data_IF_313620390856
#
_entry.id   IF_313620390856
#
_cell.length_a   1.000
_cell.length_b   1.000
_cell.length_c   1.000
_cell.angle_alpha   90.00
_cell.angle_beta   90.00
_cell.angle_gamma   90.00
#
_symmetry.space_group_name_H-M   'P 1'
#
loop_
_entity.id
_entity.type
_entity.pdbx_description
1 polymer ?
#
# COMPACT_ATOMS: atom_id res chain seq x y z
N UNK A 1 76.00 9.48 -19.11
CA UNK A 1 75.06 10.11 -18.19
C UNK A 1 73.66 9.14 -17.41
N UNK A 2 73.82 8.83 -16.32
CA UNK A 2 72.48 7.55 -16.28
C UNK A 2 71.34 8.15 -16.34
N UNK A 3 70.16 7.13 -16.82
CA UNK A 3 69.16 7.46 -16.94
C UNK A 3 68.09 7.24 -15.47
N UNK A 4 67.06 7.84 -15.47
CA UNK A 4 66.78 7.78 -13.86
C UNK A 4 65.25 6.62 -14.12
N UNK A 5 65.48 6.04 -13.10
CA UNK A 5 64.33 4.87 -12.96
C UNK A 5 62.58 5.48 -13.01
N UNK A 6 62.13 4.77 -13.08
CA UNK A 6 60.70 5.23 -12.93
C UNK A 6 59.91 4.14 -11.98
N UNK A 7 59.37 5.45 -10.87
CA UNK A 7 58.44 4.95 -10.15
C UNK A 7 57.08 4.80 -10.30
N UNK A 8 56.90 3.81 -10.70
CA UNK A 8 55.10 3.40 -11.06
C UNK A 8 54.60 3.68 -9.36
N UNK A 9 53.87 4.47 -9.09
CA UNK A 9 52.98 4.74 -8.23
C UNK A 9 52.11 4.60 -8.15
N UNK A 10 51.34 3.78 -7.80
CA UNK A 10 49.91 2.61 -8.10
C UNK A 10 48.88 3.54 -7.21
N UNK A 11 48.13 4.61 -7.86
CA UNK A 11 47.44 5.06 -7.08
C UNK A 11 46.03 4.21 -7.36
N UNK A 12 45.32 3.58 -6.07
CA UNK A 12 44.36 3.08 -6.12
C UNK A 12 42.94 4.14 -6.34
N UNK A 13 42.59 3.76 -7.91
CA UNK A 13 41.26 4.75 -7.87
C UNK A 13 40.42 4.62 -7.14
N UNK A 14 39.68 5.32 -6.36
CA UNK A 14 38.57 5.16 -6.02
C UNK A 14 37.57 5.32 -6.80
N UNK A 15 36.56 4.55 -7.74
CA UNK A 15 35.66 4.23 -8.44
C UNK A 15 34.52 5.19 -7.33
N UNK A 16 34.51 6.95 -7.17
CA UNK A 16 33.27 7.59 -7.23
C UNK A 16 32.08 7.48 -7.54
N UNK A 17 31.55 6.56 -7.29
CA UNK A 17 29.98 6.16 -7.88
C UNK A 17 29.41 7.90 -7.34
N UNK A 18 29.26 8.20 -8.64
CA UNK A 18 28.18 9.14 -8.82
C UNK A 18 26.65 8.88 -8.65
N UNK A 19 26.64 9.82 -7.05
CA UNK A 19 25.29 9.71 -6.98
C UNK A 19 24.45 10.23 -7.87
N UNK A 20 23.86 9.78 -8.88
CA UNK A 20 22.96 10.32 -10.23
C UNK A 20 21.84 10.56 -9.09
N UNK A 21 21.45 12.06 -8.56
CA UNK A 21 20.64 12.50 -8.61
C UNK A 21 19.64 12.07 -9.30
N UNK A 22 18.33 11.98 -8.99
CA UNK A 22 17.51 11.27 -9.47
C UNK A 22 16.76 13.31 -10.68
N UNK A 23 16.88 12.95 -11.78
CA UNK A 23 16.65 14.39 -12.07
C UNK A 23 15.23 14.06 -12.77
N UNK A 24 13.98 13.67 -11.68
CA UNK A 24 12.83 13.32 -12.01
C UNK A 24 12.01 13.94 -11.15
N UNK A 25 10.57 14.29 -11.29
CA UNK A 25 9.37 14.80 -10.64
C UNK A 25 9.62 13.31 -9.66
N UNK A 26 8.98 13.40 -8.17
CA UNK A 26 8.89 12.27 -7.51
C UNK A 26 7.47 11.56 -7.42
N UNK A 27 7.19 10.53 -7.79
CA UNK A 27 5.96 10.13 -7.65
C UNK A 27 4.57 10.84 -7.05
N UNK A 28 4.76 11.16 -5.78
CA UNK A 28 4.20 11.80 -5.35
C UNK A 28 3.58 13.20 -5.48
N UNK A 29 4.56 14.10 -5.92
CA UNK A 29 4.98 15.56 -6.40
C UNK A 29 3.21 15.81 -6.83
N UNK A 30 2.89 16.98 -5.90
CA UNK A 30 1.62 17.82 -6.27
C UNK A 30 0.33 16.80 -5.55
N UNK A 31 0.17 15.77 -5.11
CA UNK A 31 -0.78 15.09 -4.20
C UNK A 31 -0.58 14.82 -3.09
N UNK A 32 -2.09 15.39 -2.60
CA UNK A 32 -2.33 14.81 -1.55
C UNK A 32 -3.08 13.64 -0.80
N UNK A 33 -2.27 12.79 -0.07
CA UNK A 33 -2.88 11.40 0.52
C UNK A 33 -3.47 11.48 1.63
N UNK A 34 -4.61 10.99 1.88
CA UNK A 34 -4.66 10.42 3.11
C UNK A 34 -4.26 9.32 3.94
N UNK A 35 -4.10 9.31 4.96
CA UNK A 35 -4.07 8.12 6.00
C UNK A 35 -5.46 8.21 6.70
N UNK A 36 -5.78 7.05 6.72
CA UNK A 36 -6.79 6.86 7.66
C UNK A 36 -6.02 6.37 9.20
N UNK A 37 -6.13 7.20 9.83
CA UNK A 37 -5.64 7.46 11.41
C UNK A 37 -6.31 7.24 12.45
N UNK A 38 -7.34 6.30 12.58
CA UNK A 38 -7.68 6.02 13.73
C UNK A 38 -6.95 4.68 14.61
N UNK A 39 -6.50 3.60 14.01
CA UNK A 39 -5.79 2.93 14.66
C UNK A 39 -4.38 2.00 13.61
N UNK A 40 -3.56 1.61 14.54
CA UNK A 40 -2.49 0.51 13.43
C UNK A 40 -1.25 1.71 13.07
N UNK A 41 -0.51 0.71 11.41
CA UNK A 41 0.18 1.51 10.87
C UNK A 41 -0.15 2.52 10.09
N UNK A 42 -0.62 3.81 10.63
CA UNK A 42 -0.45 5.11 10.00
C UNK A 42 0.72 5.68 9.72
N UNK A 43 1.90 5.61 10.53
CA UNK A 43 3.25 6.32 10.34
C UNK A 43 3.97 6.18 9.67
N UNK A 44 3.83 4.93 9.33
CA UNK A 44 4.80 3.70 8.53
C UNK A 44 4.38 3.86 6.69
N UNK A 45 2.78 4.05 6.42
CA UNK A 45 2.64 4.49 5.53
C UNK A 45 2.53 5.95 5.47
N UNK A 46 2.66 6.86 6.40
CA UNK A 46 2.91 8.26 6.08
C UNK A 46 4.50 8.66 5.80
N UNK A 47 5.28 7.86 5.91
CA UNK A 47 6.60 8.30 6.03
C UNK A 47 6.82 7.40 4.13
N UNK A 48 6.59 6.48 4.01
CA UNK A 48 6.65 6.30 2.60
C UNK A 48 6.24 6.96 1.59
N UNK A 49 4.93 7.43 1.78
CA UNK A 49 4.22 8.49 1.27
C UNK A 49 5.20 9.81 1.03
N UNK A 50 5.37 10.30 2.13
CA UNK A 50 6.44 11.80 1.97
C UNK A 50 7.40 11.82 1.51
N UNK A 51 8.24 10.11 1.60
CA UNK A 51 9.57 9.79 0.73
C UNK A 51 9.13 9.75 -0.89
N UNK A 52 8.19 9.57 -1.11
CA UNK A 52 7.58 9.68 -2.87
C UNK A 52 7.24 10.89 -3.23
N UNK A 53 7.10 11.95 -2.34
CA UNK A 53 7.09 13.22 -2.92
C UNK A 53 5.65 13.54 -2.17
N UNK A 54 4.66 13.17 -2.13
CA UNK A 54 3.28 13.50 -1.47
C UNK A 54 3.27 14.23 -0.41
N UNK A 55 2.24 15.11 -0.15
CA UNK A 55 1.71 15.49 0.70
C UNK A 55 0.52 14.37 1.69
N UNK A 56 1.08 14.08 3.22
CA UNK A 56 -0.01 13.28 3.92
C UNK A 56 -1.04 13.94 4.51
N UNK A 57 -2.07 14.16 5.09
CA UNK A 57 -3.12 14.23 5.64
C UNK A 57 -3.45 13.24 6.35
N UNK A 58 -3.44 13.00 7.75
CA UNK A 58 -4.07 11.98 9.10
C UNK A 58 -5.63 12.30 8.62
N UNK A 59 -5.88 11.42 8.35
CA UNK A 59 -7.84 11.60 8.60
C UNK A 59 -8.18 10.73 9.81
N UNK A 60 -9.30 11.53 10.29
CA UNK A 60 -10.22 11.01 11.37
C UNK A 60 -11.67 11.66 10.93
N UNK A 61 -11.94 12.52 10.77
CA UNK A 61 -13.54 13.18 10.49
C UNK A 61 -13.28 13.34 8.57
N UNK A 62 -14.47 13.70 8.87
CA UNK A 62 -15.21 13.12 7.07
C UNK A 62 -14.60 14.81 6.60
N UNK A 63 -14.65 15.72 7.12
CA UNK A 63 -13.78 17.26 6.55
C UNK A 63 -12.31 16.77 6.07
N UNK A 64 -11.68 16.49 6.92
CA UNK A 64 -10.41 15.52 6.06
C UNK A 64 -9.97 14.38 4.86
N UNK A 65 -11.41 14.23 4.24
CA UNK A 65 -11.58 13.51 3.08
C UNK A 65 -11.26 14.26 2.09
N UNK A 66 -12.09 15.76 1.93
CA UNK A 66 -11.98 16.68 1.49
C UNK A 66 -10.72 16.69 0.45
N UNK A 67 -11.02 17.19 -1.05
CA UNK A 67 -9.36 17.21 -1.35
C UNK A 67 -8.24 16.50 -1.49
N UNK A 68 -8.82 14.85 -1.34
CA UNK A 68 -7.94 14.02 -1.38
C UNK A 68 -7.67 13.79 -2.29
N UNK A 69 -6.06 12.95 -3.30
CA UNK A 69 -6.14 12.57 -4.59
C UNK A 69 -6.25 11.56 -4.60
N UNK A 70 -5.57 10.71 -3.29
CA UNK A 70 -5.72 9.81 -2.81
C UNK A 70 -5.79 9.06 -1.42
N UNK A 71 -6.28 7.75 -0.74
CA UNK A 71 -6.53 7.50 0.26
C UNK A 71 -5.80 5.83 0.82
N UNK A 72 -5.14 5.90 1.72
CA UNK A 72 -4.87 4.41 2.18
C UNK A 72 -5.23 4.21 3.62
N UNK A 73 -5.67 2.75 3.53
CA UNK A 73 -6.51 2.40 4.75
C UNK A 73 -5.01 1.68 5.55
N UNK A 74 -4.89 1.51 6.28
CA UNK A 74 -3.58 1.19 6.82
C UNK A 74 -3.95 -0.04 7.81
N UNK A 75 -3.10 -1.05 8.02
CA UNK A 75 -2.93 -2.25 8.59
C UNK A 75 -3.41 -1.92 10.13
N UNK A 76 -4.13 -2.83 10.58
CA UNK A 76 -4.01 -2.72 12.09
C UNK A 76 -5.05 -3.83 12.60
N UNK A 77 -5.84 -3.47 13.81
CA UNK A 77 -7.24 -4.47 13.95
C UNK A 77 -8.26 -4.26 13.62
N UNK A 78 -8.44 -5.08 12.40
CA UNK A 78 -10.17 -4.20 11.41
C UNK A 78 -10.84 -3.68 12.18
N UNK A 79 -11.41 -5.18 13.36
CA UNK A 79 -13.26 -4.76 14.20
C UNK A 79 -12.69 -3.75 14.91
N UNK A 80 -11.91 -3.49 15.43
CA UNK A 80 -11.21 -1.52 16.01
C UNK A 80 -11.28 -0.27 14.93
N UNK A 81 -10.96 -0.58 14.24
CA UNK A 81 -11.02 0.44 12.95
C UNK A 81 -12.43 0.64 12.74
N UNK A 82 -13.14 -0.44 12.67
CA UNK A 82 -14.79 -0.57 12.01
C UNK A 82 -15.31 0.25 12.93
N UNK A 83 -15.51 -0.53 14.24
CA UNK A 83 -16.39 0.26 15.63
C UNK A 83 -15.61 1.61 15.61
N UNK A 84 -14.41 2.14 15.26
CA UNK A 84 -13.78 3.64 15.12
C UNK A 84 -14.22 4.72 13.95
N UNK A 85 -14.52 4.40 12.81
CA UNK A 85 -15.18 4.75 11.71
C UNK A 85 -16.56 5.35 12.33
N UNK A 86 -17.71 4.54 12.80
CA UNK A 86 -18.80 4.44 13.37
C UNK A 86 -18.50 5.57 14.53
N UNK A 87 -17.94 5.38 15.14
CA UNK A 87 -17.74 6.30 16.73
C UNK A 87 -17.28 7.82 16.16
N UNK A 88 -16.41 7.80 15.21
CA UNK A 88 -15.73 8.91 14.95
C UNK A 88 -16.71 9.75 13.54
N UNK A 89 -17.91 9.13 12.91
CA UNK A 89 -18.87 9.74 12.48
C UNK A 89 -18.24 9.25 10.81
N UNK A 90 -17.03 8.75 10.55
CA UNK A 90 -16.09 8.92 9.07
C UNK A 90 -16.50 8.07 8.05
N UNK A 91 -17.53 6.79 8.70
CA UNK A 91 -17.61 5.92 7.84
C UNK A 91 -18.67 6.14 6.40
N UNK A 92 -19.30 6.52 6.84
CA UNK A 92 -20.41 7.02 5.69
C UNK A 92 -19.68 7.78 4.16
N UNK A 93 -19.48 8.82 5.39
CA UNK A 93 -18.13 9.36 4.15
C UNK A 93 -16.71 8.78 3.65
N UNK A 94 -16.59 8.27 4.29
CA UNK A 94 -15.27 6.93 3.85
C UNK A 94 -16.05 6.40 2.23
N UNK A 95 -16.98 5.87 2.55
CA UNK A 95 -18.04 4.89 1.96
C UNK A 95 -18.47 5.65 0.65
N UNK A 96 -18.66 6.79 0.59
CA UNK A 96 -19.03 7.79 -0.60
C UNK A 96 -17.99 8.41 -1.17
N UNK A 97 -16.76 8.57 -0.54
CA UNK A 97 -15.40 9.13 -1.14
C UNK A 97 -14.59 8.32 -1.82
N UNK A 98 -14.66 6.87 -1.76
CA UNK A 98 -13.88 5.90 -1.96
C UNK A 98 -14.78 5.11 -3.42
N UNK A 99 -16.29 5.47 -3.23
CA UNK A 99 -17.56 4.65 -4.30
C UNK A 99 -17.50 5.91 -5.00
N UNK A 100 -16.60 7.28 -5.23
CA UNK A 100 -17.10 8.14 -5.87
C UNK A 100 -15.85 8.18 -7.08
N UNK A 101 -15.16 7.21 -6.68
CA UNK A 101 -13.35 6.71 -7.38
C UNK A 101 -12.42 7.81 -7.02
N UNK A 102 -12.60 7.71 -5.69
CA UNK A 102 -10.95 8.00 -4.74
C UNK A 102 -10.27 7.02 -5.00
N UNK A 103 -9.08 7.11 -5.98
CA UNK A 103 -7.39 5.87 -5.50
C UNK A 103 -7.69 5.96 -4.57
N UNK A 104 -7.87 4.68 -3.94
CA UNK A 104 -7.63 3.72 -2.82
C UNK A 104 -6.98 2.56 -2.17
N UNK A 105 -5.74 2.63 -1.19
CA UNK A 105 -5.19 1.19 -1.04
C UNK A 105 -5.52 1.34 0.20
N UNK A 106 -5.72 -0.34 0.29
CA UNK A 106 -6.20 -1.20 1.71
C UNK A 106 -4.99 -2.08 2.33
N UNK A 107 -4.40 -2.30 3.10
CA UNK A 107 -3.47 -2.84 3.36
C UNK A 107 -3.85 -3.47 4.96
N UNK A 108 -3.53 -5.36 4.69
CA UNK A 108 -4.00 -6.10 5.89
C UNK A 108 -5.52 -5.58 6.15
N UNK A 109 -5.83 -4.96 7.64
CA UNK A 109 -6.95 -4.69 8.31
C UNK A 109 -7.80 -3.62 7.15
N UNK A 110 -6.93 -2.82 6.57
CA UNK A 110 -7.53 -1.71 4.97
C UNK A 110 -8.23 -2.66 3.98
N UNK A 111 -7.31 -3.77 3.57
CA UNK A 111 -8.22 -4.55 2.68
C UNK A 111 -9.74 -5.24 3.14
N UNK A 112 -9.66 -6.06 4.31
CA UNK A 112 -10.73 -6.44 5.01
C UNK A 112 -11.92 -5.07 5.28
N UNK A 113 -11.41 -3.91 5.48
CA UNK A 113 -12.49 -2.64 5.37
C UNK A 113 -12.83 -2.91 4.22
N UNK A 114 -12.25 -2.59 3.01
CA UNK A 114 -12.27 -2.38 1.80
C UNK A 114 -13.81 -3.89 0.98
N UNK A 115 -13.29 -5.20 1.75
CA UNK A 115 -13.94 -6.17 1.34
C UNK A 115 -15.77 -5.42 1.22
N UNK A 116 -16.29 -6.71 0.20
CA UNK A 116 -18.03 -6.68 0.46
C UNK A 116 -18.46 -7.49 1.33
N UNK A 117 -17.69 -8.64 1.78
CA UNK A 117 -17.54 -9.72 2.99
C UNK A 117 -16.72 -10.14 3.55
N UNK A 118 -16.83 -10.19 5.46
CA UNK A 118 -15.86 -10.76 5.47
C UNK A 118 -16.43 -12.30 6.20
N UNK A 119 -15.90 -13.27 5.98
CA UNK A 119 -16.35 -14.79 6.22
C UNK A 119 -16.38 -15.45 7.47
N UNK A 120 -15.55 -14.64 8.38
CA UNK A 120 -15.07 -14.70 9.83
C UNK A 120 -15.18 -13.29 10.53
N UNK A 121 -16.04 -12.76 10.80
CA UNK A 121 -16.11 -11.13 11.37
C UNK A 121 -16.09 -11.22 12.66
N UNK A 122 -15.44 -10.21 13.48
CA UNK A 122 -15.53 -10.26 15.55
C UNK A 122 -17.38 -9.94 14.96
N UNK A 123 -18.04 -10.14 16.42
CA UNK A 123 -19.40 -9.85 17.06
C UNK A 123 -19.55 -8.51 16.24
N UNK A 124 -20.38 -7.81 15.24
CA UNK A 124 -20.83 -6.55 15.14
C UNK A 124 -20.12 -5.84 14.04
N UNK A 125 -19.04 -6.50 13.59
CA UNK A 125 -18.48 -5.96 12.53
C UNK A 125 -18.89 -5.58 11.33
N UNK A 126 -18.45 -5.12 10.66
CA UNK A 126 -18.79 -4.48 9.35
C UNK A 126 -17.22 -3.96 8.72
N UNK A 127 -17.60 -4.09 7.55
CA UNK A 127 -16.98 -3.99 5.84
C UNK A 127 -17.72 -2.62 5.49
N UNK A 128 -16.89 -1.81 4.62
CA UNK A 128 -17.29 -0.63 4.08
C UNK A 128 -18.12 -0.68 2.40
N UNK A 129 -17.63 -2.34 2.09
CA UNK A 129 -18.77 -2.91 1.10
C UNK A 129 -18.30 -2.21 -0.25
N UNK A 130 -16.58 -2.19 -0.22
CA UNK A 130 -16.71 -1.24 -1.72
C UNK A 130 -15.78 -2.07 -3.03
N UNK A 131 -15.05 -3.15 -2.59
CA UNK A 131 -14.48 -3.58 -3.28
C UNK A 131 -14.96 -5.23 -3.22
N UNK A 132 -15.43 -5.79 -4.53
CA UNK A 132 -16.10 -7.10 -4.44
C UNK A 132 -15.27 -8.56 -4.42
N UNK A 133 -14.91 -8.34 -3.23
CA UNK A 133 -13.91 -9.81 -2.97
C UNK A 133 -14.37 -10.20 -1.24
N UNK A 134 -14.58 -11.53 -1.19
CA UNK A 134 -14.53 -12.21 -0.14
C UNK A 134 -12.96 -11.96 0.98
N UNK A 135 -13.05 -11.91 2.13
CA UNK A 135 -11.76 -11.99 2.88
C UNK A 135 -11.82 -12.69 4.02
N UNK A 136 -11.26 -14.05 4.69
CA UNK A 136 -10.63 -14.44 5.70
C UNK A 136 -9.80 -13.60 6.57
N UNK A 137 -10.07 -13.24 7.95
CA UNK A 137 -8.79 -12.52 8.50
C UNK A 137 -8.05 -13.37 9.16
N UNK A 138 -8.31 -14.62 9.14
CA UNK A 138 -7.11 -15.27 10.28
C UNK A 138 -6.63 -16.37 9.41
N UNK A 139 -6.64 -16.21 7.74
CA UNK A 139 -6.00 -17.20 7.21
C UNK A 139 -5.04 -17.98 7.45
N UNK A 140 -4.05 -17.40 7.96
CA UNK A 140 -2.55 -18.16 8.37
C UNK A 140 -2.30 -18.76 9.93
N UNK A 141 -3.59 -18.71 10.49
CA UNK A 141 -3.60 -19.24 11.72
C UNK A 141 -3.03 -18.41 12.90
N UNK A 142 -2.68 -18.70 13.69
CA UNK A 142 -2.93 -17.59 15.02
C UNK A 142 -0.83 -17.94 15.01
N UNK A 143 -0.13 -18.38 14.42
CA UNK A 143 1.35 -17.92 14.80
C UNK A 143 1.42 -16.79 14.25
N UNK A 144 2.41 -16.17 14.74
CA UNK A 144 2.50 -14.31 14.81
C UNK A 144 3.92 -14.35 14.79
N UNK A 145 4.41 -15.52 13.34
CA UNK A 145 5.96 -15.51 12.49
C UNK A 145 5.94 -14.30 11.28
N UNK A 146 5.85 -12.90 11.82
CA UNK A 146 6.63 -11.92 10.94
C UNK A 146 7.08 -12.87 9.78
N UNK A 147 7.14 -12.98 8.55
CA UNK A 147 7.77 -13.65 7.55
C UNK A 147 8.00 -12.77 6.45
N UNK A 148 9.26 -11.77 6.33
CA UNK A 148 9.55 -11.27 5.02
C UNK A 148 9.67 -12.25 3.60
N UNK A 149 8.76 -11.43 3.26
CA UNK A 149 8.68 -12.53 1.82
C UNK A 149 8.72 -12.01 0.48
N UNK A 150 9.49 -12.57 -0.82
CA UNK A 150 9.33 -12.02 -2.11
C UNK A 150 8.58 -12.72 -2.99
N UNK A 151 8.00 -11.48 -3.31
CA UNK A 151 6.64 -12.32 -4.32
C UNK A 151 6.49 -11.91 -5.50
N UNK A 152 5.97 -12.32 -6.25
CA UNK A 152 5.43 -11.51 -8.08
C UNK A 152 4.43 -10.67 -7.47
N UNK A 153 4.62 -9.48 -8.28
CA UNK A 153 3.36 -8.82 -8.62
C UNK A 153 3.07 -7.72 -9.77
N UNK A 154 1.38 -8.60 -10.15
CA UNK A 154 1.20 -8.06 -11.39
C UNK A 154 0.79 -6.64 -11.80
N UNK A 155 1.53 -5.76 -12.16
CA UNK A 155 1.53 -4.51 -12.71
C UNK A 155 0.29 -3.97 -13.40
N UNK A 156 -0.34 -2.83 -13.35
CA UNK A 156 -1.35 -2.67 -14.50
C UNK A 156 -0.83 -2.79 -15.69
N UNK A 157 0.53 -2.37 -16.34
CA UNK A 157 0.32 -2.57 -17.47
C UNK A 157 0.52 -4.54 -18.57
N UNK A 158 0.17 -5.39 -17.51
CA UNK A 158 0.40 -6.75 -17.44
C UNK A 158 2.01 -7.39 -16.99
N UNK A 159 2.69 -6.74 -16.73
CA UNK A 159 4.31 -7.38 -16.12
C UNK A 159 4.32 -7.50 -14.93
N UNK A 160 5.04 -8.58 -14.63
CA UNK A 160 5.27 -8.68 -13.46
C UNK A 160 6.42 -8.60 -12.77
N UNK A 161 6.46 -7.99 -11.53
CA UNK A 161 7.69 -7.41 -11.21
C UNK A 161 7.75 -8.11 -9.79
N UNK A 162 8.89 -8.25 -9.33
CA UNK A 162 9.13 -9.04 -7.46
C UNK A 162 9.65 -7.85 -6.72
N UNK A 163 8.35 -8.07 -5.50
CA UNK A 163 8.17 -7.31 -4.13
C UNK A 163 8.66 -7.42 -3.41
N UNK A 164 9.49 -6.99 -2.41
CA UNK A 164 9.60 -7.38 -0.80
C UNK A 164 8.48 -6.72 0.33
N UNK A 165 8.25 -7.91 0.56
CA UNK A 165 6.92 -7.42 1.84
C UNK A 165 7.19 -8.56 2.79
N UNK A 166 6.28 -8.13 3.99
CA UNK A 166 6.24 -8.82 5.25
C UNK A 166 4.39 -9.05 5.55
N UNK A 167 4.16 -10.33 6.31
CA UNK A 167 3.18 -11.03 6.31
C UNK A 167 3.39 -11.08 7.91
N UNK A 168 2.43 -10.02 8.13
CA UNK A 168 2.12 -9.95 9.51
C UNK A 168 0.37 -10.26 10.39
N UNK A 169 0.16 -11.61 10.39
CA UNK A 169 -0.97 -11.71 10.60
C UNK A 169 -2.38 -11.74 9.11
N UNK A 170 -2.21 -11.73 7.91
CA UNK A 170 -2.57 -11.45 7.17
C UNK A 170 -3.84 -12.22 6.42
N UNK A 171 -4.61 -11.65 6.25
CA UNK A 171 -6.10 -11.97 6.14
C UNK A 171 -5.91 -12.40 4.11
N UNK A 172 -6.75 -13.19 3.94
CA UNK A 172 -6.24 -13.72 2.43
C UNK A 172 -8.08 -13.51 1.57
N UNK A 173 -7.98 -13.28 0.50
CA UNK A 173 -8.76 -13.28 0.20
C UNK A 173 -9.81 -14.75 -0.50
N UNK A 174 -11.02 -14.89 -0.12
CA UNK A 174 -11.55 -16.19 -0.30
C UNK A 174 -12.13 -16.35 -1.58
N UNK A 175 -12.76 -15.45 -1.83
CA UNK A 175 -13.54 -15.31 -3.04
C UNK A 175 -13.42 -13.46 -4.07
N UNK A 176 -13.47 -13.76 -5.43
CA UNK A 176 -13.60 -12.61 -6.35
C UNK A 176 -14.83 -12.29 -6.98
N UNK A 177 -15.25 -10.87 -7.27
CA UNK A 177 -16.85 -10.90 -8.68
C UNK A 177 -16.02 -10.23 -10.08
N UNK A 178 -16.87 -10.26 -10.45
CA UNK A 178 -16.31 -10.06 -11.79
C UNK A 178 -15.48 -8.60 -12.09
N UNK A 179 -14.56 -8.49 -12.72
CA UNK A 179 -14.05 -7.21 -12.55
C UNK A 179 -12.74 -6.80 -11.30
N UNK A 180 -12.88 -8.14 -10.67
CA UNK A 180 -11.71 -8.20 -9.77
C UNK A 180 -10.43 -8.68 -10.70
N UNK A 181 -8.78 -8.16 -10.69
CA UNK A 181 -7.66 -8.47 -11.35
C UNK A 181 -7.12 -9.18 -9.94
N UNK A 182 -6.48 -10.56 -9.47
CA UNK A 182 -6.00 -10.32 -8.99
C UNK A 182 -4.34 -10.38 -8.94
N UNK A 183 -3.43 -9.67 -8.12
CA UNK A 183 -2.30 -9.40 -8.77
C UNK A 183 -1.20 -9.43 -7.68
N UNK A 184 -1.27 -10.34 -6.87
CA UNK A 184 -0.53 -11.23 -5.86
C UNK A 184 -1.35 -12.72 -5.22
N UNK A 185 -0.24 -13.75 -5.55
CA UNK A 185 -0.21 -15.13 -4.64
C UNK A 185 0.72 -15.19 -3.71
N UNK A 186 -0.12 -15.68 -2.79
CA UNK A 186 1.45 -16.59 -1.81
C UNK A 186 0.72 -18.02 -1.11
N UNK A 187 1.98 -19.03 -1.66
CA UNK A 187 1.48 -20.61 -1.13
C UNK A 187 -0.26 -20.87 -1.78
N UNK A 188 -0.55 -20.17 -3.13
CA UNK A 188 -1.83 -20.90 -3.86
C UNK A 188 -2.65 -19.75 -3.36
N UNK A 189 -2.61 -19.18 -2.43
CA UNK A 189 -3.89 -17.96 -1.48
C UNK A 189 -3.83 -16.32 -2.44
N UNK A 190 -5.07 -16.18 -2.89
CA UNK A 190 -4.94 -14.71 -2.81
C UNK A 190 -4.48 -13.66 -1.97
N UNK A 191 -3.80 -13.17 -2.08
CA UNK A 191 -2.97 -11.76 -1.30
C UNK A 191 -2.50 -10.56 -1.77
N UNK A 192 -3.27 -10.15 -2.88
CA UNK A 192 -3.47 -8.82 -4.01
C UNK A 192 -4.66 -9.17 -4.68
N UNK A 193 -5.13 -7.84 -4.93
CA UNK A 193 -6.23 -7.37 -6.04
C UNK A 193 -6.28 -6.50 -6.32
N UNK A 194 -6.62 -6.24 -7.05
CA UNK A 194 -7.17 -4.51 -7.85
C UNK A 194 -8.40 -4.58 -8.35
N UNK A 195 -9.01 -3.94 -8.35
CA UNK A 195 -10.10 -3.27 -9.06
C UNK A 195 -10.97 -1.93 -9.24
N UNK A 196 -11.17 -1.35 -10.38
CA UNK A 196 -10.84 0.13 -10.53
C UNK A 196 -10.07 1.13 -10.14
N UNK A 197 -10.42 2.08 -9.14
CA UNK A 197 -9.26 2.30 -8.63
C UNK A 197 -9.04 2.08 -6.96
N UNK A 198 -9.17 1.32 -6.96
CA UNK A 198 -9.02 -0.09 -5.44
C UNK A 198 -7.64 -0.89 -5.90
N UNK A 199 -6.99 -0.85 -4.57
CA UNK A 199 -5.62 -1.47 -4.50
C UNK A 199 -6.00 -2.52 -3.21
N UNK A 200 -6.36 -3.74 -2.86
CA UNK A 200 -6.24 -4.22 -1.83
C UNK A 200 -5.30 -5.32 -1.55
N UNK A 201 -4.23 -5.07 -0.74
CA UNK A 201 -3.66 -6.37 -0.22
C UNK A 201 -3.21 -6.87 1.10
N UNK A 202 -2.96 -7.88 1.27
CA UNK A 202 -2.80 -8.59 2.52
C UNK A 202 -1.15 -8.43 3.31
N UNK A 203 -0.40 -7.73 2.50
CA UNK A 203 1.05 -7.92 3.33
C UNK A 203 1.41 -6.61 3.30
N UNK A 204 2.86 -5.87 4.27
CA UNK A 204 2.99 -5.03 4.46
C UNK A 204 4.00 -4.15 3.78
N UNK A 205 4.02 -3.98 2.53
CA UNK A 205 5.37 -2.94 1.72
C UNK A 205 6.13 -1.93 2.46
N UNK A 206 5.34 -1.29 3.39
CA UNK A 206 5.53 -0.14 4.32
C UNK A 206 6.68 -0.42 4.82
N UNK A 207 6.57 -1.82 5.72
CA UNK A 207 7.63 -2.11 6.97
C UNK A 207 9.18 -2.71 6.21
N UNK A 208 8.85 -3.42 4.63
CA UNK A 208 10.17 -3.34 4.24
C UNK A 208 10.54 -2.46 3.03
N UNK A 209 10.12 -1.53 3.44
CA UNK A 209 10.61 -0.51 2.12
C UNK A 209 9.95 -0.09 0.72
N UNK A 210 9.39 -1.33 0.43
CA UNK A 210 9.35 -1.48 -1.06
C UNK A 210 7.81 -0.47 -1.40
N UNK A 211 8.38 0.32 -2.38
CA UNK A 211 7.83 1.29 -2.62
C UNK A 211 6.78 1.13 -4.00
N UNK A 212 6.31 -0.35 -4.52
CA UNK A 212 5.86 -0.37 -5.83
C UNK A 212 4.74 -0.13 -5.55
N UNK A 213 3.52 -0.95 -4.86
CA UNK A 213 2.31 -0.29 -5.01
C UNK A 213 1.75 0.56 -4.16
N UNK A 214 2.77 1.63 -3.64
CA UNK A 214 2.07 3.16 -3.06
C UNK A 214 2.55 3.89 -4.33
N UNK A 215 3.90 3.67 -5.50
CA UNK A 215 3.96 4.11 -6.61
C UNK A 215 3.09 3.72 -7.04
N UNK A 216 1.92 2.90 -7.25
CA UNK A 216 0.88 2.13 -8.27
C UNK A 216 -0.08 3.52 -7.97
N UNK A 217 -0.76 3.42 -6.75
CA UNK A 217 -1.30 3.92 -6.07
C UNK A 217 -1.43 5.77 -6.62
N UNK A 218 -0.07 6.50 -5.97
CA UNK A 218 0.54 7.46 -6.95
C UNK A 218 -0.13 7.96 -8.09
N UNK A 219 0.20 6.60 -8.95
CA UNK A 219 0.42 7.14 -10.65
C UNK A 219 -1.68 6.71 -11.02
N UNK A 220 -1.92 6.05 -10.32
CA UNK A 220 -3.61 6.29 -9.95
C UNK A 220 -3.66 7.55 -10.11
N UNK A 221 -3.69 8.20 -8.75
CA UNK A 221 -3.91 9.28 -8.25
C UNK A 221 -3.82 10.25 -9.25
N UNK A 222 -2.44 10.41 -9.89
CA UNK A 222 -2.44 11.50 -10.99
C UNK A 222 -3.32 11.40 -12.47
N UNK A 223 -3.68 10.15 -12.74
CA UNK A 223 -4.53 9.41 -13.87
C UNK A 223 -5.98 10.17 -13.70
N UNK A 224 -5.99 9.85 -12.44
CA UNK A 224 -7.71 10.48 -11.45
C UNK A 224 -7.57 12.04 -11.58
N UNK A 225 -6.76 12.49 -11.27
CA UNK A 225 -6.30 14.12 -11.08
C UNK A 225 -6.16 14.89 -12.31
N UNK A 226 -6.26 14.37 -13.29
CA UNK A 226 -5.99 14.79 -15.21
C UNK A 226 -7.09 14.62 -15.79
N UNK A 227 -7.76 13.81 -15.63
CA UNK A 227 -9.24 13.65 -16.08
C UNK A 227 -10.72 15.19 -15.91
#
# INVERSE_FOLDING_TARGET
>A
GPTPSCFCCFVKGAVMVEKVQPTGVLPGEGLTVGVLALQGGVREHALMLESLGAQVRWVRTAEQLEGLDALVLPGGESSTIDRLTRIFGVREPLIEAISSGLPTLGTCAGLIMLSKRIDDPAPGQQSLGVLDVSVGRNAFGSQVDSAEVRLPWLTPAGDEVVIDTAFIRAPIVTGTGEGVQVTARHEGKIVGVRSGNLIGISFHPEVTGDTTVHEELLALAHEVKGK
#
